data_IF_744915011415
#
_entry.id   IF_744915011415
#
_cell.length_a   1.000
_cell.length_b   1.000
_cell.length_c   1.000
_cell.angle_alpha   90.00
_cell.angle_beta   90.00
_cell.angle_gamma   90.00
#
_symmetry.space_group_name_H-M   'P 1'
#
loop_
_entity.id
_entity.type
_entity.pdbx_description
1 polymer ?
#
# COMPACT_ATOMS: atom_id res chain seq x y z
N UNK A 1 16.95 6.42 -3.62
CA UNK A 1 16.29 6.05 -4.11
C UNK A 1 14.71 6.11 -4.21
N UNK A 2 14.03 6.52 -4.89
CA UNK A 2 12.96 7.11 -5.15
C UNK A 2 11.87 5.89 -4.78
N UNK A 3 11.79 4.79 -5.28
CA UNK A 3 10.77 3.45 -4.84
C UNK A 3 11.04 3.96 -3.47
N UNK A 4 12.28 3.80 -2.88
CA UNK A 4 11.95 3.59 -1.05
C UNK A 4 11.39 4.93 -0.51
N UNK A 5 11.32 5.82 -1.39
CA UNK A 5 10.58 7.20 -0.09
C UNK A 5 8.93 6.96 -0.63
N UNK A 6 8.82 5.93 -2.09
CA UNK A 6 7.34 6.04 -2.05
C UNK A 6 6.51 4.91 -1.10
N UNK A 7 7.26 4.11 -0.88
CA UNK A 7 6.92 2.99 -0.17
C UNK A 7 6.62 3.42 1.51
N UNK A 8 7.84 4.87 1.88
CA UNK A 8 7.80 5.49 3.34
C UNK A 8 6.30 5.96 3.38
N UNK A 9 6.30 6.94 2.25
CA UNK A 9 4.89 7.63 1.84
C UNK A 9 3.73 7.00 2.12
N UNK A 10 3.71 5.41 1.58
CA UNK A 10 2.56 4.44 1.96
C UNK A 10 2.25 3.88 2.62
N UNK A 11 3.39 3.83 4.01
CA UNK A 11 3.59 3.22 5.44
C UNK A 11 3.19 4.29 6.27
N UNK A 12 3.27 5.41 5.79
CA UNK A 12 2.76 6.82 6.28
C UNK A 12 1.31 7.29 6.13
N UNK A 13 0.61 6.40 5.87
CA UNK A 13 -1.08 6.12 5.74
C UNK A 13 -1.13 6.66 4.20
N UNK A 14 -0.57 6.93 3.47
CA UNK A 14 -0.40 8.34 2.51
C UNK A 14 -0.87 9.77 2.94
N UNK A 15 -0.48 10.05 4.01
CA UNK A 15 -0.62 10.97 4.80
C UNK A 15 1.09 12.55 4.41
N UNK A 16 0.83 13.54 3.98
CA UNK A 16 1.84 14.28 5.05
C UNK A 16 2.50 14.39 6.09
N UNK A 17 3.87 13.86 6.41
CA UNK A 17 4.47 13.85 7.63
C UNK A 17 4.24 14.73 8.88
N UNK A 18 3.15 15.47 8.93
CA UNK A 18 2.53 16.74 9.11
C UNK A 18 1.12 16.58 10.51
N UNK A 19 0.60 15.54 10.29
CA UNK A 19 -0.58 15.23 10.61
C UNK A 19 -0.13 14.84 12.07
N UNK A 20 -0.06 15.82 13.35
CA UNK A 20 0.12 15.81 14.55
C UNK A 20 -0.59 14.59 15.70
N UNK A 21 -0.66 13.32 15.22
CA UNK A 21 -0.55 11.95 15.95
C UNK A 21 0.91 11.49 16.31
N UNK A 22 0.18 10.78 17.22
CA UNK A 22 1.27 10.14 17.79
C UNK A 22 1.90 8.86 16.73
N UNK A 23 3.05 8.36 17.37
CA UNK A 23 3.01 7.08 16.32
C UNK A 23 1.77 6.10 16.27
N UNK A 24 1.05 5.94 14.99
CA UNK A 24 -0.09 5.26 14.66
C UNK A 24 0.87 3.84 13.94
N UNK A 25 0.56 2.60 15.30
CA UNK A 25 1.03 1.73 14.70
C UNK A 25 -0.32 1.08 13.73
N UNK A 26 0.02 -0.03 12.90
CA UNK A 26 -0.24 -0.40 11.84
C UNK A 26 0.06 -2.02 11.50
N UNK A 27 -1.13 -2.47 10.81
CA UNK A 27 -0.34 -3.97 10.52
C UNK A 27 -0.80 -3.59 9.00
N UNK A 28 0.66 -4.54 8.61
CA UNK A 28 1.01 -4.51 6.99
C UNK A 28 0.55 -5.68 6.23
N UNK A 29 -0.14 -5.51 5.38
CA UNK A 29 -0.83 -6.66 4.85
C UNK A 29 -0.01 -7.10 3.22
N UNK A 30 0.62 -7.89 3.45
CA UNK A 30 0.60 -8.00 1.70
C UNK A 30 1.26 -9.31 1.42
N UNK A 31 0.70 -9.79 -0.51
CA UNK A 31 0.90 -10.64 -0.80
C UNK A 31 1.97 -11.11 -1.23
N UNK A 32 2.81 -12.61 -2.29
CA UNK A 32 3.55 -13.04 -2.59
C UNK A 32 4.55 -11.81 -3.01
N UNK A 33 4.25 -10.88 -4.35
CA UNK A 33 4.24 -9.85 -5.08
C UNK A 33 4.68 -8.79 -4.28
N UNK A 34 3.79 -8.50 -3.16
CA UNK A 34 4.43 -7.25 -2.94
C UNK A 34 5.31 -7.50 -1.24
N UNK A 35 5.53 -8.70 -1.27
CA UNK A 35 6.97 -9.31 -0.03
C UNK A 35 8.02 -9.37 -0.98
N UNK A 36 7.82 -9.68 -2.54
CA UNK A 36 9.26 -9.43 -2.72
C UNK A 36 9.77 -8.23 -3.39
N UNK A 37 8.54 -7.35 -3.63
CA UNK A 37 9.16 -5.81 -3.44
C UNK A 37 9.86 -5.48 -2.09
N UNK A 38 8.75 -5.32 -0.79
CA UNK A 38 8.72 -5.00 0.07
C UNK A 38 10.55 -5.36 0.49
N UNK A 39 10.51 -6.68 0.65
CA UNK A 39 11.56 -6.97 1.42
C UNK A 39 13.34 -6.58 0.76
N UNK A 40 13.77 -6.51 -0.38
CA UNK A 40 14.85 -6.14 -0.68
C UNK A 40 14.92 -4.68 -0.44
N UNK A 41 14.19 -3.77 0.05
CA UNK A 41 13.95 -1.97 -0.04
C UNK A 41 13.66 -2.01 1.55
N UNK A 42 13.09 -2.23 2.35
CA UNK A 42 13.08 -2.29 3.84
C UNK A 42 13.20 -3.14 4.69
N UNK A 43 13.95 -3.32 5.58
CA UNK A 43 14.35 -3.64 7.14
C UNK A 43 13.11 -4.16 7.93
N UNK A 44 13.32 -5.05 8.08
CA UNK A 44 12.55 -5.66 9.63
C UNK A 44 12.69 -3.88 10.92
N UNK A 45 13.77 -3.72 10.55
CA UNK A 45 14.08 -2.48 11.57
C UNK A 45 13.38 -0.83 10.85
N UNK A 46 13.33 -1.09 9.74
CA UNK A 46 12.65 0.15 8.89
C UNK A 46 10.91 0.27 9.09
N UNK A 47 10.67 -0.87 8.84
CA UNK A 47 9.02 -1.48 9.16
C UNK A 47 8.46 -0.76 10.84
N UNK A 48 9.82 -1.23 11.34
CA UNK A 48 9.07 -0.74 12.85
C UNK A 48 9.11 0.33 13.34
N UNK A 49 10.05 1.14 12.51
CA UNK A 49 10.40 2.87 12.30
C UNK A 49 9.54 3.35 11.50
N UNK A 50 8.34 2.76 10.65
CA UNK A 50 7.46 3.45 10.22
C UNK A 50 5.79 2.82 10.80
N UNK A 51 6.61 2.32 12.10
CA UNK A 51 4.69 2.21 12.90
C UNK A 51 4.34 1.12 12.47
N UNK A 52 4.96 -0.23 11.86
CA UNK A 52 4.36 -1.32 11.34
C UNK A 52 4.54 -2.50 12.38
N UNK A 53 3.42 -2.84 13.15
CA UNK A 53 4.06 -3.77 14.10
C UNK A 53 4.14 -5.27 13.61
N UNK A 54 2.78 -5.27 12.78
CA UNK A 54 2.77 -6.96 12.83
C UNK A 54 3.02 -6.73 10.89
N UNK A 55 3.42 -7.64 9.98
CA UNK A 55 3.30 -8.29 8.84
C UNK A 55 2.83 -9.07 8.26
N UNK A 56 1.84 -9.42 7.75
CA UNK A 56 1.26 -10.89 7.86
C UNK A 56 1.20 -10.89 5.84
N UNK A 57 1.40 -12.54 5.84
CA UNK A 57 0.67 -12.58 4.22
C UNK A 57 -0.93 -12.89 4.24
N UNK A 58 -1.40 -12.28 2.86
CA UNK A 58 -2.88 -11.93 2.65
C UNK A 58 -3.53 -13.56 2.79
N UNK A 59 -2.43 -14.32 2.39
CA UNK A 59 -3.19 -15.38 2.17
C UNK A 59 -2.91 -16.74 3.39
N UNK A 60 -2.47 -15.52 4.38
CA UNK A 60 -1.92 -16.42 5.71
C UNK A 60 -3.72 -16.59 6.29
N UNK A 61 -3.71 -17.81 7.48
CA UNK A 61 -4.84 -17.50 8.60
C UNK A 61 -4.18 -16.14 9.72
N UNK A 62 -5.27 -15.27 9.56
CA UNK A 62 -4.86 -14.16 10.05
C UNK A 62 -6.16 -14.02 11.59
N UNK A 63 -5.57 -13.28 12.75
CA UNK A 63 -6.47 -13.09 13.52
C UNK A 63 -6.89 -11.43 13.57
N UNK A 64 -8.80 -11.68 14.17
CA UNK A 64 -9.55 -9.89 14.40
C UNK A 64 -8.26 -9.06 14.93
N UNK A 65 -8.31 -7.69 14.83
CA UNK A 65 -7.59 -7.11 15.51
C UNK A 65 -8.09 -5.45 15.41
N UNK A 66 -9.76 -5.34 15.94
CA UNK A 66 -10.50 -4.48 15.36
C UNK A 66 -9.84 -2.81 15.91
N UNK A 67 -8.99 -2.98 16.73
CA UNK A 67 -8.48 -1.50 17.35
C UNK A 67 -7.33 -1.11 16.63
N UNK A 68 -6.85 -1.61 15.25
CA UNK A 68 -5.45 -1.57 14.82
C UNK A 68 -5.94 -1.18 13.36
N UNK A 69 -5.03 -0.13 12.87
CA UNK A 69 -5.66 0.20 11.15
C UNK A 69 -4.87 -0.68 10.62
N UNK A 70 -4.77 -1.29 9.22
CA UNK A 70 -4.58 -2.14 8.03
C UNK A 70 -3.97 -1.60 6.89
N UNK A 71 -3.03 -1.80 6.34
CA UNK A 71 -2.24 -0.99 4.99
C UNK A 71 -2.04 -2.43 4.28
N UNK A 72 -3.06 -2.41 3.13
CA UNK A 72 -2.73 -3.67 1.95
C UNK A 72 -1.52 -3.13 1.18
N UNK A 73 -0.79 -3.87 0.80
CA UNK A 73 0.25 -3.68 -0.13
C UNK A 73 0.05 -5.08 -1.48
N UNK A 74 -1.01 -5.52 -2.42
CA UNK A 74 -1.24 -6.40 -3.12
C UNK A 74 -1.77 -6.26 -4.45
N UNK A 75 -1.29 -6.94 -5.02
CA UNK A 75 -1.79 -6.88 -6.65
C UNK A 75 -2.81 -7.31 -6.64
N UNK A 76 -3.95 -6.69 -7.46
CA UNK A 76 -5.58 -6.22 -7.46
C UNK A 76 -5.78 -7.80 -8.58
N UNK A 77 -5.55 -8.99 -7.71
CA UNK A 77 -5.79 -10.16 -8.76
C UNK A 77 -7.40 -10.59 -8.02
N UNK A 78 -8.16 -11.45 -8.61
CA UNK A 78 -9.59 -11.57 -7.87
C UNK A 78 -9.72 -12.22 -7.09
N UNK A 79 -8.85 -13.59 -6.37
CA UNK A 79 -8.23 -13.80 -5.18
C UNK A 79 -7.93 -13.06 -4.29
N UNK A 80 -7.20 -12.01 -4.51
CA UNK A 80 -6.77 -11.04 -3.37
C UNK A 80 -8.15 -10.38 -2.76
N UNK A 81 -8.58 -9.49 -3.85
CA UNK A 81 -9.92 -8.96 -3.88
C UNK A 81 -10.65 -9.44 -3.13
N UNK A 82 -10.92 -10.59 -3.27
CA UNK A 82 -12.10 -11.93 -2.61
C UNK A 82 -11.33 -12.06 -0.89
N UNK A 83 -10.33 -11.72 -0.71
CA UNK A 83 -9.70 -12.02 0.25
C UNK A 83 -9.77 -10.74 1.22
N UNK A 84 -9.56 -9.45 0.80
CA UNK A 84 -10.04 -8.39 1.09
C UNK A 84 -11.22 -8.49 1.64
N UNK A 85 -12.20 -8.53 0.78
CA UNK A 85 -13.73 -8.51 1.13
C UNK A 85 -14.18 -9.14 2.30
N UNK A 86 -13.74 -10.53 2.36
CA UNK A 86 -13.56 -11.49 3.70
C UNK A 86 -13.06 -10.86 4.83
N UNK A 87 -12.29 -9.93 4.79
CA UNK A 87 -11.71 -9.41 5.98
C UNK A 87 -12.88 -8.06 6.21
N UNK A 88 -13.26 -7.76 5.29
CA UNK A 88 -14.31 -6.54 5.45
C UNK A 88 -15.54 -6.99 6.40
N UNK A 89 -16.15 -8.60 5.49
CA UNK A 89 -17.19 -9.20 6.74
C UNK A 89 -16.86 -9.30 8.16
N UNK A 90 -15.47 -9.90 8.28
CA UNK A 90 -15.23 -10.15 9.54
C UNK A 90 -14.82 -8.70 10.65
N UNK A 91 -14.66 -7.90 9.85
CA UNK A 91 -14.28 -6.44 10.81
C UNK A 91 -13.44 -6.39 11.21
N UNK A 92 -12.34 -6.77 10.83
CA UNK A 92 -10.74 -7.57 11.05
C UNK A 92 -10.07 -6.27 11.60
N UNK A 93 -10.12 -5.41 11.04
CA UNK A 93 -9.76 -4.10 11.43
C UNK A 93 -10.35 -2.99 12.00
N UNK A 94 -9.80 -1.73 12.14
CA UNK A 94 -10.24 -0.60 12.42
C UNK A 94 -10.71 0.31 11.29
N UNK A 95 -9.78 0.34 10.39
CA UNK A 95 -9.55 1.03 9.32
C UNK A 95 -8.70 0.05 8.50
N UNK A 96 -9.15 0.13 6.80
CA UNK A 96 -8.33 -0.02 5.73
C UNK A 96 -8.08 0.70 4.63
N UNK A 97 -6.29 0.54 4.51
CA UNK A 97 -6.08 1.40 3.59
C UNK A 97 -5.38 0.43 2.32
N UNK A 98 -5.93 0.66 0.93
CA UNK A 98 -6.06 -0.19 -0.17
C UNK A 98 -4.86 0.33 -0.96
N UNK A 99 -3.51 -0.27 -0.92
CA UNK A 99 -2.61 0.25 -2.03
C UNK A 99 -2.43 -1.24 -2.95
N UNK A 100 -2.66 -0.99 -4.43
CA UNK A 100 -2.43 -1.45 -5.44
C UNK A 100 -1.09 -1.66 -6.34
N UNK A 101 -0.67 -2.60 -6.67
CA UNK A 101 0.90 -2.60 -6.99
C UNK A 101 0.64 -2.55 -8.50
N UNK A 102 -0.49 -2.79 -9.06
CA UNK A 102 -1.35 -2.68 -10.03
C UNK A 102 -2.02 -1.85 -10.59
N UNK A 103 -2.47 -0.97 -11.12
CA UNK A 103 -4.21 -0.38 -11.65
C UNK A 103 -4.83 -1.58 -11.15
N UNK A 104 -6.01 -1.39 -10.69
CA UNK A 104 -7.32 -2.15 -10.75
C UNK A 104 -7.87 -1.80 -11.41
N UNK A 105 -9.06 -2.99 -11.79
CA UNK A 105 -9.75 -2.87 -13.31
C UNK A 105 -11.35 -2.87 -12.22
N UNK A 106 -11.90 -1.99 -13.27
CA UNK A 106 -13.47 -1.22 -12.33
C UNK A 106 -14.16 -2.28 -12.40
N UNK A 107 -13.32 -3.40 -12.32
CA UNK A 107 -14.80 -4.84 -11.43
C UNK A 107 -14.29 -5.17 -10.52
N UNK A 108 -13.17 -5.17 -10.18
CA UNK A 108 -12.81 -5.34 -8.80
C UNK A 108 -13.09 -4.42 -7.78
N UNK A 109 -13.15 -2.61 -8.52
CA UNK A 109 -12.89 -1.33 -7.85
C UNK A 109 -15.02 -2.17 -7.13
N UNK A 110 -15.49 -2.34 -8.37
CA UNK A 110 -17.07 -2.23 -7.72
C UNK A 110 -17.56 -3.31 -6.97
N UNK A 111 -16.88 -4.57 -6.76
CA UNK A 111 -16.56 -5.76 -6.02
C UNK A 111 -16.28 -5.11 -4.65
N UNK A 112 -15.18 -4.83 -4.21
CA UNK A 112 -14.84 -4.03 -2.99
C UNK A 112 -15.56 -2.88 -2.57
N UNK A 113 -16.57 -2.04 -3.34
CA UNK A 113 -17.26 -0.96 -2.97
C UNK A 113 -18.78 -1.56 -2.62
N UNK A 114 -19.03 -2.91 -3.15
CA UNK A 114 -20.59 -3.24 -3.02
C UNK A 114 -20.33 -4.34 -1.85
N UNK A 115 -19.26 -5.11 -1.62
CA UNK A 115 -19.04 -5.40 -0.06
C UNK A 115 -18.76 -4.01 0.91
N UNK A 116 -17.98 -3.43 0.96
CA UNK A 116 -17.75 -2.35 1.64
C UNK A 116 -19.47 -2.14 1.79
N UNK A 117 -20.32 -1.28 1.15
CA UNK A 117 -21.99 -1.07 1.22
C UNK A 117 -22.29 -1.79 1.80
N UNK A 118 -22.46 -3.57 1.66
CA UNK A 118 -23.18 -4.23 2.45
C UNK A 118 -22.87 -4.44 4.04
N UNK A 119 -21.59 -4.52 4.34
CA UNK A 119 -20.83 -4.35 5.39
C UNK A 119 -20.82 -3.29 6.19
N UNK A 120 -21.85 -1.69 5.61
CA UNK A 120 -21.61 -0.71 6.38
C UNK A 120 -20.08 -0.41 6.67
N UNK A 121 -19.07 -0.95 5.94
CA UNK A 121 -17.59 -0.58 6.77
C UNK A 121 -16.87 0.52 5.34
N UNK A 122 -17.67 1.40 5.23
CA UNK A 122 -17.34 2.51 3.73
C UNK A 122 -16.10 3.82 4.78
N UNK A 123 -16.66 3.75 5.92
CA UNK A 123 -16.37 4.90 7.03
C UNK A 123 -15.00 4.48 7.26
N UNK A 124 -14.82 3.20 6.89
CA UNK A 124 -12.95 2.46 7.68
C UNK A 124 -12.46 2.24 6.44
N UNK A 125 -12.49 2.08 5.34
CA UNK A 125 -11.98 2.04 3.74
C UNK A 125 -11.23 3.56 3.59
N UNK A 126 -10.23 4.29 4.82
CA UNK A 126 -9.73 5.57 4.68
C UNK A 126 -9.10 6.11 3.35
N UNK A 127 -8.31 4.97 2.48
CA UNK A 127 -7.88 5.33 1.14
C UNK A 127 -8.23 4.00 -0.05
N UNK A 128 -8.47 4.55 -1.00
CA UNK A 128 -7.92 3.37 -2.25
C UNK A 128 -7.44 3.89 -2.86
N UNK A 129 -6.02 3.70 -3.51
CA UNK A 129 -4.68 4.03 -4.41
C UNK A 129 -4.28 3.19 -4.82
N UNK A 130 -4.19 3.78 -5.99
CA UNK A 130 -3.31 2.81 -7.55
C UNK A 130 -1.56 3.48 -7.10
N UNK A 131 -0.87 2.54 -7.10
CA UNK A 131 0.68 2.93 -6.71
C UNK A 131 0.90 2.55 -7.73
N UNK A 132 0.87 1.47 -8.38
CA UNK A 132 0.94 1.50 -9.98
C UNK A 132 1.64 3.39 -10.82
N UNK A 133 0.46 3.82 -11.08
CA UNK A 133 0.61 5.30 -10.99
C UNK A 133 1.59 5.96 -10.21
N UNK A 134 1.72 6.03 -9.20
CA UNK A 134 2.90 6.70 -8.31
C UNK A 134 4.04 6.22 -8.54
N UNK A 135 4.29 5.11 -9.08
CA UNK A 135 5.50 3.84 -9.21
C UNK A 135 6.23 4.40 -10.93
N UNK A 136 5.27 4.45 -11.85
CA UNK A 136 5.50 5.19 -13.36
C UNK A 136 5.82 6.43 -12.74
N UNK A 137 4.83 7.27 -12.63
CA UNK A 137 5.09 8.73 -12.45
C UNK A 137 6.60 9.01 -11.80
N UNK A 138 6.78 8.40 -10.73
CA UNK A 138 8.06 8.31 -9.76
C UNK A 138 9.34 7.61 -11.35
N UNK A 139 9.23 6.73 -12.10
CA UNK A 139 10.06 6.75 -13.05
C UNK A 139 9.92 7.78 -13.94
N UNK A 140 9.51 8.01 -14.62
CA UNK A 140 9.22 9.11 -15.46
C UNK A 140 9.69 10.49 -15.24
N UNK A 141 9.92 10.68 -13.49
CA UNK A 141 10.76 12.02 -13.26
C UNK A 141 11.97 11.63 -13.41
N UNK A 142 12.96 10.34 -14.11
CA UNK A 142 13.78 10.09 -14.39
C UNK A 142 14.39 9.71 -16.09
N UNK A 143 13.73 11.27 -16.06
CA UNK A 143 14.77 12.06 -17.50
C UNK A 143 16.33 12.42 -17.46
N UNK A 144 16.85 11.60 -17.14
CA UNK A 144 18.38 11.69 -17.68
C UNK A 144 18.49 13.04 -18.95
N UNK A 145 18.19 14.49 -18.84
CA UNK A 145 18.94 15.14 -19.57
C UNK A 145 20.28 15.53 -19.66
N UNK A 146 21.11 14.42 -19.89
CA UNK A 146 22.30 14.22 -20.41
C UNK A 146 22.47 14.69 -21.79
N UNK A 147 22.21 16.12 -21.71
CA UNK A 147 23.10 17.09 -23.21
C UNK A 147 24.30 16.44 -23.35
N UNK A 148 24.48 16.25 -24.61
CA UNK A 148 25.46 15.82 -25.12
C UNK A 148 26.46 16.56 -25.11
N UNK A 149 27.67 17.15 -24.13
CA UNK A 149 28.55 18.65 -23.96
C UNK A 149 29.08 18.23 -25.28
N UNK A 150 28.98 19.03 -26.36
CA UNK A 150 29.53 18.51 -28.28
C UNK A 150 30.28 19.80 -27.80
N UNK A 151 31.55 19.67 -28.40
CA UNK A 151 33.14 20.11 -29.00
C UNK A 151 34.03 20.18 -27.98
N UNK A 152 34.63 18.94 -27.70
CA UNK A 152 36.47 19.65 -27.69
C UNK A 152 36.91 21.02 -28.25
N UNK A 153 36.73 22.41 -28.73
CA UNK A 153 37.77 23.29 -29.02
C UNK A 153 38.87 22.76 -28.73
N UNK A 154 39.94 22.00 -30.05
CA UNK A 154 41.59 22.11 -30.73
C UNK A 154 41.25 22.05 -32.06
#
# INVERSE_FOLDING_TARGET
DLLHEALKCMLNLNSTPNSSDGPQWKILIYDQLGRDIISPLLTVKDLRMLGVTLHLMLNSPREQIPDVPAVYFVYPSKDNILSICKDFEAGRYDSYYLNFISPISRECLEEIAQTALSENCVHQISKVLDQYTNFICLEDDLFTLSAPNDWPSS
#
